data_IF_776758239889
#
_entry.id   IF_776758239889
#
_cell.length_a   1.000
_cell.length_b   1.000
_cell.length_c   1.000
_cell.angle_alpha   90.00
_cell.angle_beta   90.00
_cell.angle_gamma   90.00
#
_symmetry.space_group_name_H-M   'P 1'
#
loop_
_entity.id
_entity.type
_entity.pdbx_description
1 polymer ?
#
# COMPACT_ATOMS: atom_id res chain seq x y z
N UNK A 1 -5.62 0.01 -6.49
CA UNK A 1 -4.99 -1.23 -6.37
C UNK A 1 -5.45 -2.30 -4.83
N UNK A 2 -5.27 -3.46 -4.85
CA UNK A 2 -5.73 -4.60 -3.42
C UNK A 2 -4.69 -4.70 -2.64
N UNK A 3 -5.25 -5.05 -1.49
CA UNK A 3 -3.39 -5.85 -0.88
C UNK A 3 -2.87 -7.13 -1.78
N UNK A 4 -3.74 -7.65 -2.43
CA UNK A 4 -1.95 -8.60 -3.56
C UNK A 4 -1.77 -8.14 -4.70
N UNK A 5 -2.04 -6.90 -4.83
CA UNK A 5 -1.49 -6.05 -5.86
C UNK A 5 -0.42 -5.37 -5.08
N UNK A 6 -0.56 -4.97 -3.68
CA UNK A 6 0.81 -4.35 -2.74
C UNK A 6 1.21 -5.59 -2.64
N UNK A 7 1.25 -6.18 -2.14
CA UNK A 7 2.09 -7.83 -1.80
C UNK A 7 2.64 -7.70 -3.17
N UNK A 8 2.42 -8.29 -4.18
CA UNK A 8 2.95 -8.61 -5.61
C UNK A 8 3.86 -7.17 -5.98
N UNK A 9 3.66 -6.27 -5.82
CA UNK A 9 5.00 -5.12 -6.36
C UNK A 9 5.93 -4.76 -5.15
N UNK A 10 5.84 -5.42 -3.87
CA UNK A 10 6.70 -5.34 -3.08
C UNK A 10 7.61 -6.59 -2.62
N UNK A 11 6.93 -7.37 -3.00
CA UNK A 11 7.33 -9.20 -2.93
C UNK A 11 7.01 -9.80 -1.43
N UNK A 12 6.37 -8.98 -1.25
CA UNK A 12 5.39 -9.47 0.67
C UNK A 12 4.55 -10.37 0.51
N UNK A 13 4.21 -11.29 1.98
CA UNK A 13 3.44 -11.93 1.69
C UNK A 13 1.73 -11.41 1.95
N UNK A 14 0.73 -11.53 1.54
CA UNK A 14 -0.28 -10.73 1.36
C UNK A 14 -0.92 -10.22 2.90
N UNK A 15 -0.70 -11.28 3.90
CA UNK A 15 -0.84 -10.96 5.13
C UNK A 15 -0.52 -9.07 5.61
N UNK A 16 1.51 -9.42 5.35
CA UNK A 16 2.12 -7.95 5.97
C UNK A 16 1.90 -6.74 4.75
N UNK A 17 1.01 -7.55 3.56
CA UNK A 17 0.18 -6.29 2.81
C UNK A 17 -0.56 -5.65 3.55
N UNK A 18 -1.34 -6.80 3.95
CA UNK A 18 -2.81 -6.19 4.92
C UNK A 18 -2.54 -5.48 6.34
N UNK A 19 -1.48 -5.84 6.56
CA UNK A 19 -0.78 -5.09 7.42
C UNK A 19 -0.31 -3.40 7.25
N UNK A 20 0.61 -3.97 6.51
CA UNK A 20 0.83 -2.41 5.76
C UNK A 20 -0.08 -1.39 5.17
N UNK A 21 -1.36 -2.05 4.31
CA UNK A 21 -2.51 -1.10 4.34
C UNK A 21 -3.06 -0.56 5.87
N UNK A 22 -2.59 -0.65 6.77
CA UNK A 22 -3.61 -0.53 7.73
C UNK A 22 -2.39 0.25 8.79
N UNK A 23 -1.35 0.42 8.54
CA UNK A 23 -0.60 1.12 9.13
C UNK A 23 -0.30 2.86 8.38
N UNK A 24 -0.03 3.70 9.67
CA UNK A 24 0.09 4.86 9.61
C UNK A 24 1.07 5.34 8.67
N UNK A 25 0.99 6.05 7.59
CA UNK A 25 1.89 6.29 6.49
C UNK A 25 1.58 5.83 5.51
N UNK A 26 0.71 4.92 5.42
CA UNK A 26 0.49 4.33 3.77
C UNK A 26 -0.43 4.82 3.52
N UNK A 27 -0.28 5.10 1.73
CA UNK A 27 -1.54 5.41 0.93
C UNK A 27 -2.67 5.12 0.66
N UNK A 28 -3.04 4.27 2.02
CA UNK A 28 -4.41 3.57 2.25
C UNK A 28 -5.83 4.65 1.82
N UNK A 29 -6.40 4.74 1.01
CA UNK A 29 -7.58 5.51 0.86
C UNK A 29 -9.11 4.35 1.18
N UNK A 30 -9.51 4.75 2.14
CA UNK A 30 -10.91 4.31 2.69
C UNK A 30 -11.66 4.45 1.58
N UNK A 31 -12.72 4.02 1.19
CA UNK A 31 -13.80 4.23 0.72
C UNK A 31 -14.83 3.34 0.97
N UNK A 32 -16.08 3.68 1.92
CA UNK A 32 -16.67 2.89 3.01
C UNK A 32 -16.14 1.62 3.92
N UNK A 33 -16.04 0.28 3.32
CA UNK A 33 -15.41 -1.03 3.90
C UNK A 33 -14.20 -1.55 3.32
N UNK A 34 -14.42 -0.71 1.86
CA UNK A 34 -13.03 -0.97 0.68
C UNK A 34 -11.57 0.49 1.15
N UNK A 35 -10.58 -0.87 0.74
CA UNK A 35 -9.62 -0.41 1.25
C UNK A 35 -8.95 -0.50 -0.10
N UNK A 36 -8.31 0.66 -0.65
CA UNK A 36 -7.93 0.97 -2.23
C UNK A 36 -6.57 1.81 -1.96
N UNK A 37 -5.27 0.91 -2.48
CA UNK A 37 -4.19 2.38 -2.66
C UNK A 37 -4.36 3.24 -4.46
N UNK A 38 -4.14 4.16 -4.23
CA UNK A 38 -4.10 4.94 -5.40
C UNK A 38 -2.47 4.28 -6.05
N UNK A 39 -2.77 3.98 -7.49
CA UNK A 39 -1.02 3.85 -7.81
C UNK A 39 -0.38 5.08 -7.92
N UNK A 40 -0.71 6.43 -8.11
CA UNK A 40 0.39 7.69 -7.70
C UNK A 40 0.86 7.82 -6.93
N UNK A 41 -0.27 7.95 -5.77
CA UNK A 41 0.44 7.94 -4.58
C UNK A 41 1.05 6.57 -3.53
N UNK A 42 0.86 5.38 -3.98
CA UNK A 42 1.70 4.14 -3.94
C UNK A 42 3.08 4.67 -4.70
N UNK A 43 2.92 5.23 -5.85
CA UNK A 43 4.44 5.13 -6.33
C UNK A 43 5.61 6.35 -5.44
N UNK A 44 4.33 7.70 -4.89
CA UNK A 44 5.32 8.67 -4.39
C UNK A 44 5.39 7.75 -3.13
N UNK A 45 5.11 7.36 -2.20
CA UNK A 45 5.18 6.14 -1.22
C UNK A 45 6.69 5.48 -1.59
N UNK A 46 6.80 4.90 -2.65
CA UNK A 46 8.02 4.01 -2.59
C UNK A 46 8.85 5.05 -3.00
N UNK A 47 8.92 6.49 -3.49
CA UNK A 47 10.16 6.96 -3.86
C UNK A 47 10.41 8.20 -2.54
N UNK A 48 9.48 8.34 -1.67
CA UNK A 48 9.88 8.70 -0.29
C UNK A 48 10.63 7.42 0.58
N UNK A 49 9.92 6.44 0.47
CA UNK A 49 10.64 5.54 1.25
C UNK A 49 12.32 5.16 0.97
N UNK A 50 12.18 5.00 -0.68
CA UNK A 50 13.48 4.64 -1.01
C UNK A 50 14.70 5.75 -1.01
N UNK A 51 14.62 7.32 -0.69
CA UNK A 51 15.32 8.53 -0.96
C UNK A 51 15.33 8.77 0.69
N UNK A 52 14.85 8.14 1.75
CA UNK A 52 14.92 8.23 3.21
C UNK A 52 16.36 7.48 3.83
#
# INVERSE_FOLDING_TARGET
MTADHVAAALGISRANAYILLRSDGFPTLHIGKRMVVPKDRFLQWITDSVNG
#
